data_IF_689599621058
#
_entry.id   IF_689599621058
#
_cell.length_a   1.000
_cell.length_b   1.000
_cell.length_c   1.000
_cell.angle_alpha   90.00
_cell.angle_beta   90.00
_cell.angle_gamma   90.00
#
_symmetry.space_group_name_H-M   'P 1'
#
loop_
_entity.id
_entity.type
_entity.pdbx_description
1 polymer ?
#
# COMPACT_ATOMS: atom_id res chain seq x y z
N UNK A 1 15.24 20.06 2.13
CA UNK A 1 13.75 20.86 1.26
C UNK A 1 13.78 20.87 -0.05
N UNK A 2 14.40 19.88 -0.50
CA UNK A 2 13.93 20.09 -2.42
C UNK A 2 13.68 18.60 -2.57
N UNK A 3 14.32 17.79 -1.84
CA UNK A 3 13.46 16.01 -1.60
C UNK A 3 12.06 16.12 -1.16
N UNK A 4 11.95 17.16 -0.11
CA UNK A 4 10.95 16.64 0.66
C UNK A 4 9.34 17.65 -0.43
N UNK A 5 9.76 18.38 -1.00
CA UNK A 5 8.79 19.42 -2.04
C UNK A 5 8.91 18.22 -3.01
N UNK A 6 9.23 17.90 -3.65
CA UNK A 6 9.24 16.54 -4.33
C UNK A 6 8.70 15.18 -3.85
N UNK A 7 8.87 14.84 -3.08
CA UNK A 7 7.98 13.79 -2.60
C UNK A 7 6.59 14.28 -2.09
N UNK A 8 6.28 15.31 -1.15
CA UNK A 8 4.88 16.08 -1.27
C UNK A 8 4.49 16.47 -2.68
N UNK A 9 4.77 16.76 -3.67
CA UNK A 9 4.13 17.33 -4.93
C UNK A 9 3.93 15.79 -5.59
N UNK A 10 4.73 14.49 -5.73
CA UNK A 10 4.29 13.44 -5.84
C UNK A 10 3.24 12.10 -5.44
N UNK A 11 3.61 12.80 -3.83
CA UNK A 11 2.14 12.32 -2.75
C UNK A 11 1.00 12.68 -3.17
N UNK A 12 0.81 14.47 -3.42
CA UNK A 12 -0.14 15.00 -3.80
C UNK A 12 -1.19 13.97 -5.44
N UNK A 13 -0.65 14.16 -6.40
CA UNK A 13 -0.47 13.85 -7.22
C UNK A 13 -1.10 12.16 -7.39
N UNK A 14 -0.40 11.58 -6.55
CA UNK A 14 -0.73 10.00 -6.74
C UNK A 14 -1.75 9.68 -5.74
N UNK A 15 -2.58 10.61 -4.88
CA UNK A 15 -3.78 10.40 -3.90
C UNK A 15 -4.87 11.25 -4.89
N UNK A 16 -4.88 12.44 -5.48
CA UNK A 16 -5.73 12.80 -6.74
C UNK A 16 -6.05 12.21 -7.61
N UNK A 17 -5.46 11.08 -8.18
CA UNK A 17 -5.56 10.76 -9.38
C UNK A 17 -6.22 9.16 -9.01
N UNK A 18 -6.26 8.93 -7.78
CA UNK A 18 -7.74 7.68 -7.72
C UNK A 18 -8.63 8.08 -6.92
N UNK A 19 -8.57 9.32 -6.16
CA UNK A 19 -9.93 10.07 -5.77
C UNK A 19 -10.94 10.29 -6.95
N UNK A 20 -10.16 10.90 -7.95
CA UNK A 20 -10.52 11.51 -9.62
C UNK A 20 -11.35 10.10 -10.27
N UNK A 21 -10.46 9.10 -10.23
CA UNK A 21 -11.09 8.27 -10.82
C UNK A 21 -12.36 7.54 -10.19
N UNK A 22 -12.45 7.34 -9.16
CA UNK A 22 -13.18 7.00 -8.11
C UNK A 22 -14.94 8.11 -8.23
N UNK A 23 -14.69 9.19 -7.97
CA UNK A 23 -14.97 10.35 -8.09
C UNK A 23 -16.31 10.48 -9.35
N UNK A 24 -15.53 9.97 -10.45
CA UNK A 24 -16.06 10.48 -11.89
C UNK A 24 -16.31 9.38 -12.49
N UNK A 25 -16.49 8.13 -11.72
CA UNK A 25 -16.80 6.49 -12.62
C UNK A 25 -16.22 6.41 -13.78
N UNK A 26 -15.23 7.15 -14.01
CA UNK A 26 -14.79 6.90 -15.30
C UNK A 26 -14.30 5.57 -15.99
N UNK A 27 -13.95 4.59 -15.34
CA UNK A 27 -13.80 3.31 -15.25
C UNK A 27 -14.76 1.94 -14.84
N UNK A 28 -14.12 0.73 -15.26
CA UNK A 28 -14.99 -0.42 -14.75
C UNK A 28 -14.79 -0.63 -13.60
N UNK A 29 -15.19 -1.22 -12.52
CA UNK A 29 -15.01 -1.32 -11.31
C UNK A 29 -13.60 -2.59 -10.94
N UNK A 30 -13.09 -3.32 -11.40
CA UNK A 30 -12.04 -3.76 -11.52
C UNK A 30 -10.71 -3.40 -11.78
N UNK A 31 -10.95 -2.07 -12.76
CA UNK A 31 -9.82 -0.97 -12.85
C UNK A 31 -9.79 0.09 -11.91
N UNK A 32 -10.31 0.66 -11.34
CA UNK A 32 -10.63 1.35 -10.36
C UNK A 32 -10.02 0.54 -9.26
N UNK A 33 -9.98 -0.52 -8.64
CA UNK A 33 -9.83 -0.51 -7.60
C UNK A 33 -8.20 -1.24 -8.06
N UNK A 34 -8.16 -1.73 -9.48
CA UNK A 34 -6.12 -2.30 -9.68
C UNK A 34 -5.45 -1.38 -9.72
N UNK A 35 -6.23 0.14 -10.22
CA UNK A 35 -5.34 1.49 -9.69
C UNK A 35 -5.38 2.05 -8.70
N UNK A 36 -5.92 2.06 -8.00
CA UNK A 36 -6.20 2.43 -6.54
C UNK A 36 -5.40 1.80 -5.56
N UNK A 37 -5.11 0.66 -5.43
CA UNK A 37 -4.44 -0.30 -5.14
C UNK A 37 -2.84 -0.59 -5.73
N UNK A 38 -2.93 -0.29 -6.56
CA UNK A 38 -1.61 0.16 -7.83
C UNK A 38 -0.81 1.39 -7.43
N UNK A 39 -1.45 2.67 -6.81
CA UNK A 39 -1.30 3.49 -6.90
C UNK A 39 -0.75 4.20 -4.89
N UNK A 40 -1.43 3.08 -4.14
CA UNK A 40 -1.34 3.18 -2.97
C UNK A 40 -0.04 2.20 -2.20
N UNK A 41 0.55 1.41 -3.43
CA UNK A 41 1.79 0.61 -3.21
C UNK A 41 2.84 1.93 -3.47
N UNK A 42 2.71 2.23 -4.83
CA UNK A 42 3.90 3.26 -5.00
C UNK A 42 3.89 4.38 -3.89
N UNK A 43 2.10 4.80 -3.16
CA UNK A 43 2.31 6.08 -2.12
C UNK A 43 3.21 5.86 -1.14
N UNK A 44 3.36 4.19 -0.74
CA UNK A 44 4.11 3.55 0.46
C UNK A 44 5.95 3.93 0.07
N UNK A 45 5.92 3.60 -0.99
CA UNK A 45 7.54 3.73 -1.33
C UNK A 45 8.00 5.59 -1.24
N UNK A 46 6.99 5.97 -1.91
CA UNK A 46 7.36 7.81 -2.44
C UNK A 46 7.84 7.57 -0.53
N UNK A 47 7.02 7.35 0.24
CA UNK A 47 6.84 7.85 1.95
C UNK A 47 8.14 7.41 2.27
N UNK A 48 8.28 5.86 2.25
CA UNK A 48 9.49 5.47 2.69
C UNK A 48 10.91 6.58 2.05
N UNK A 49 11.06 6.67 1.13
CA UNK A 49 12.11 7.22 0.34
C UNK A 49 12.40 8.49 0.24
N UNK A 50 11.45 9.37 0.50
CA UNK A 50 11.36 11.53 0.16
C UNK A 50 10.88 11.80 1.71
N UNK A 51 10.34 10.73 2.81
CA UNK A 51 10.00 11.59 3.81
C UNK A 51 11.02 10.74 4.91
N UNK A 52 10.72 9.49 4.98
CA UNK A 52 11.40 8.53 6.14
C UNK A 52 13.01 8.38 5.62
N UNK A 53 13.49 8.66 4.87
CA UNK A 53 14.41 8.58 3.90
C UNK A 53 15.20 7.92 4.28
N UNK A 54 14.41 6.58 3.93
CA UNK A 54 15.22 4.89 4.60
C UNK A 54 16.26 4.52 2.76
N UNK A 55 17.59 4.51 3.72
CA UNK A 55 18.40 4.40 2.70
C UNK A 55 19.05 2.87 2.27
N UNK A 56 19.28 2.82 1.65
CA UNK A 56 19.95 1.27 1.42
C UNK A 56 21.62 1.13 1.78
N UNK A 57 22.35 2.62 2.64
CA UNK A 57 23.49 2.68 3.46
C UNK A 57 23.85 1.05 4.36
N UNK A 58 25.07 0.73 4.29
CA UNK A 58 25.59 -0.23 4.94
C UNK A 58 24.55 -0.09 6.91
N UNK A 59 24.88 0.60 6.73
CA UNK A 59 24.06 1.40 8.38
C UNK A 59 22.54 1.39 8.45
N UNK A 60 21.73 1.28 7.63
CA UNK A 60 20.38 1.04 7.51
C UNK A 60 20.28 0.17 6.84
N UNK A 61 20.68 -0.87 6.30
CA UNK A 61 20.43 -1.52 5.85
C UNK A 61 19.58 -3.29 7.04
N UNK A 62 19.87 -2.72 8.16
CA UNK A 62 19.51 -3.00 9.45
C UNK A 62 17.57 -2.62 9.28
N UNK A 63 17.21 -1.74 9.46
CA UNK A 63 16.36 -0.81 9.39
C UNK A 63 15.13 -1.43 7.94
N UNK A 64 15.98 -1.77 6.72
CA UNK A 64 15.09 -2.24 5.89
C UNK A 64 14.99 -3.61 5.91
N UNK A 65 15.60 -4.62 6.33
CA UNK A 65 15.22 -6.06 6.89
C UNK A 65 14.01 -6.13 7.97
N UNK A 66 14.33 -4.56 8.87
CA UNK A 66 12.89 -4.77 10.03
C UNK A 66 11.96 -4.39 9.58
N UNK A 67 11.88 -3.57 8.74
CA UNK A 67 10.56 -2.99 7.46
C UNK A 67 10.28 -4.39 6.84
N UNK A 68 11.15 -4.57 6.16
CA UNK A 68 10.56 -6.19 5.08
C UNK A 68 10.21 -7.28 5.93
N UNK A 69 10.46 -7.17 7.03
CA UNK A 69 9.94 -8.46 8.35
C UNK A 69 8.54 -8.13 9.27
N UNK A 70 8.63 -6.85 9.34
CA UNK A 70 7.23 -6.07 9.92
C UNK A 70 6.12 -6.53 8.33
N UNK A 71 6.43 -5.87 7.22
CA UNK A 71 5.71 -6.16 6.37
C UNK A 71 5.20 -7.69 6.03
N UNK A 72 6.12 -8.82 5.88
CA UNK A 72 5.93 -10.13 6.13
C UNK A 72 4.97 -10.43 6.84
N UNK A 73 4.72 -10.24 7.90
CA UNK A 73 4.28 -10.55 9.09
C UNK A 73 2.59 -10.01 9.16
N UNK A 74 2.75 -8.26 8.40
CA UNK A 74 1.36 -8.13 8.33
C UNK A 74 0.37 -8.60 7.13
N UNK A 75 1.29 -9.46 6.06
CA UNK A 75 0.90 -9.83 4.69
C UNK A 75 0.14 -11.13 5.44
N UNK A 76 1.05 -11.80 6.32
CA UNK A 76 0.77 -13.43 6.94
C UNK A 76 -0.58 -13.02 7.32
N UNK A 77 -0.45 -11.85 8.35
CA UNK A 77 -1.83 -11.94 9.56
C UNK A 77 -3.32 -11.47 9.00
N UNK A 78 -3.10 -11.04 7.81
CA UNK A 78 -3.98 -10.05 7.09
C UNK A 78 -4.52 -10.87 5.75
N UNK A 79 -3.84 -11.53 5.39
CA UNK A 79 -4.05 -12.89 4.49
C UNK A 79 -4.63 -13.97 5.11
N UNK A 80 -4.04 -14.68 5.90
CA UNK A 80 -4.52 -15.65 6.69
C UNK A 80 -5.80 -15.48 7.32
N UNK A 81 -5.78 -13.72 8.20
CA UNK A 81 -7.16 -13.66 8.81
C UNK A 81 -7.98 -13.92 7.59
N UNK A 82 -7.95 -13.11 6.61
CA UNK A 82 -9.10 -13.09 5.58
C UNK A 82 -9.63 -14.43 5.17
N UNK A 83 -8.35 -15.35 4.84
CA UNK A 83 -8.63 -16.93 4.36
C UNK A 83 -9.31 -17.27 5.34
N UNK A 84 -8.85 -16.95 6.67
CA UNK A 84 -9.52 -18.12 7.80
C UNK A 84 -11.14 -17.43 7.28
N UNK A 85 -11.27 -15.99 8.07
CA UNK A 85 -12.52 -15.66 8.03
C UNK A 85 -13.70 -16.09 7.13
N UNK A 86 -13.05 -16.18 6.06
CA UNK A 86 -14.16 -16.49 4.73
C UNK A 86 -14.28 -17.94 4.26
N UNK A 87 -13.20 -18.74 4.89
CA UNK A 87 -13.29 -20.30 4.59
C UNK A 87 -14.02 -20.32 6.13
N UNK A 88 -14.27 -19.94 7.50
CA UNK A 88 -15.07 -19.88 8.57
C UNK A 88 -16.34 -19.85 8.00
N UNK A 89 -16.80 -18.66 7.36
CA UNK A 89 -18.15 -18.35 7.22
C UNK A 89 -18.35 -19.25 6.24
N UNK A 90 -17.79 -19.94 4.96
CA UNK A 90 -18.62 -21.01 4.20
C UNK A 90 -18.93 -22.01 4.57
N UNK A 91 -17.75 -22.16 5.92
CA UNK A 91 -18.07 -23.80 6.45
C UNK A 91 -19.07 -23.81 7.68
N UNK A 92 -18.97 -22.62 8.43
CA UNK A 92 -20.65 -22.47 9.52
C UNK A 92 -21.37 -21.83 8.94
N UNK A 93 -22.04 -20.72 7.61
CA UNK A 93 -23.17 -20.99 7.45
C UNK A 93 -23.90 -22.28 6.72
N UNK A 94 -24.59 -22.67 7.54
CA UNK A 94 -25.45 -24.02 7.47
C UNK A 94 -26.67 -23.13 6.61
N UNK A 95 -27.10 -23.91 5.14
CA UNK A 95 -28.74 -23.53 4.44
C UNK A 95 -28.84 -23.38 5.78
#
# INVERSE_FOLDING_TARGET
MKSYLIGFILSVILTVIPFAMVMSGTASHTTILATVVGLAVVQIIVHLVYFLHMNGSSEERWNLVAFLFTAMIIAIVVVGSLWIMYNLNINMMVD
#
